data_IF_210729835052
#
_entry.id   IF_210729835052
#
_cell.length_a   1.000
_cell.length_b   1.000
_cell.length_c   1.000
_cell.angle_alpha   90.00
_cell.angle_beta   90.00
_cell.angle_gamma   90.00
#
_symmetry.space_group_name_H-M   'P 1'
#
loop_
_entity.id
_entity.type
_entity.pdbx_description
1 polymer ?
#
# COMPACT_ATOMS: atom_id res chain seq x y z
N UNK A 1 -7.20 -13.39 36.70
CA UNK A 1 -8.54 -12.58 36.47
C UNK A 1 -8.30 -11.69 35.72
N UNK A 2 -9.35 -11.05 35.21
CA UNK A 2 -9.14 -9.96 33.61
C UNK A 2 -8.55 -8.82 33.76
N UNK A 3 -7.68 -8.82 32.86
CA UNK A 3 -7.16 -7.15 32.86
C UNK A 3 -7.53 -7.37 31.08
N UNK A 4 -8.66 -7.42 30.54
CA UNK A 4 -9.18 -6.79 29.53
C UNK A 4 -8.54 -5.38 28.99
N UNK A 5 -7.26 -4.99 28.63
CA UNK A 5 -6.94 -3.36 27.75
C UNK A 5 -7.51 -3.18 26.99
N UNK A 6 -8.37 -2.36 27.26
CA UNK A 6 -9.26 -1.87 25.79
C UNK A 6 -8.60 -1.71 24.65
N UNK A 7 -8.98 -2.74 23.41
CA UNK A 7 -9.34 -2.51 21.93
C UNK A 7 -8.68 -0.91 21.51
N UNK A 8 -8.32 -0.35 21.94
CA UNK A 8 -8.24 1.31 21.41
C UNK A 8 -8.66 1.04 19.56
N UNK A 9 -10.44 1.53 19.03
CA UNK A 9 -10.74 1.26 18.27
C UNK A 9 -9.78 1.76 16.84
N UNK A 10 -9.70 0.98 16.00
CA UNK A 10 -8.99 1.30 15.67
C UNK A 10 -9.79 1.92 14.15
N UNK A 11 -9.22 3.13 13.20
CA UNK A 11 -10.53 3.73 12.68
C UNK A 11 -9.98 3.81 11.13
N UNK A 12 -10.76 3.42 10.36
CA UNK A 12 -10.23 3.00 8.50
C UNK A 12 -10.00 3.95 8.10
N UNK A 13 -9.10 3.75 6.84
CA UNK A 13 -9.13 4.34 5.96
C UNK A 13 -10.09 5.69 5.31
N UNK A 14 -10.85 4.69 5.09
CA UNK A 14 -12.41 5.48 4.64
C UNK A 14 -12.70 6.15 5.54
N UNK A 15 -13.15 6.40 7.01
CA UNK A 15 -13.83 6.69 7.88
C UNK A 15 -12.38 8.12 7.96
N UNK A 16 -10.96 7.92 8.01
CA UNK A 16 -10.17 9.11 7.83
C UNK A 16 -10.25 10.19 6.96
N UNK A 17 -10.75 9.39 5.22
CA UNK A 17 -10.66 10.16 4.57
C UNK A 17 -12.45 10.56 4.37
N UNK A 18 -13.46 10.17 4.91
CA UNK A 18 -14.45 11.35 4.93
C UNK A 18 -14.39 12.15 6.10
N UNK A 19 -13.66 11.73 7.53
CA UNK A 19 -13.65 12.97 8.27
C UNK A 19 -12.47 13.93 7.94
N UNK A 20 -11.59 13.63 6.85
CA UNK A 20 -10.81 14.83 6.51
C UNK A 20 -11.67 15.51 4.54
N UNK A 21 -12.83 15.19 4.73
CA UNK A 21 -13.49 15.86 3.54
C UNK A 21 -14.43 16.58 4.61
N UNK A 22 -15.18 16.04 5.79
CA UNK A 22 -16.34 16.45 6.65
C UNK A 22 -15.54 18.57 7.34
N UNK A 23 -14.03 17.78 7.13
CA UNK A 23 -13.15 18.68 8.17
C UNK A 23 -12.77 20.45 7.68
N UNK A 24 -12.56 19.64 6.01
CA UNK A 24 -11.96 20.56 5.07
C UNK A 24 -13.00 21.49 4.03
N UNK A 25 -14.66 21.09 4.19
CA UNK A 25 -15.41 21.78 3.84
C UNK A 25 -15.63 22.11 4.98
N UNK A 26 -15.99 22.15 6.42
CA UNK A 26 -15.50 22.85 7.46
C UNK A 26 -14.76 24.13 7.55
N UNK A 27 -13.77 24.14 7.44
CA UNK A 27 -12.68 24.73 7.30
C UNK A 27 -12.85 25.94 6.54
N UNK A 28 -13.14 25.21 5.09
CA UNK A 28 -13.23 26.49 3.72
C UNK A 28 -14.64 27.28 3.44
N UNK A 29 -15.32 26.14 4.14
CA UNK A 29 -16.98 26.60 3.12
C UNK A 29 -17.64 26.65 4.60
N UNK A 30 -19.17 25.72 5.03
CA UNK A 30 -19.84 25.23 5.73
C UNK A 30 -20.17 24.14 6.09
N UNK A 31 -20.76 23.54 7.26
CA UNK A 31 -21.27 22.52 6.94
C UNK A 31 -22.68 22.18 6.45
N UNK A 32 -23.60 23.36 6.06
CA UNK A 32 -24.64 23.23 4.99
C UNK A 32 -24.00 23.05 3.43
N UNK A 33 -23.18 23.45 3.12
CA UNK A 33 -22.49 23.02 1.78
C UNK A 33 -21.97 21.53 1.82
N UNK A 34 -20.85 21.47 2.74
CA UNK A 34 -21.35 19.81 2.38
C UNK A 34 -22.23 19.21 2.82
N UNK A 35 -23.01 19.28 2.81
CA UNK A 35 -24.34 18.58 3.13
C UNK A 35 -25.10 18.68 1.83
N UNK A 36 -24.92 19.46 1.29
CA UNK A 36 -25.40 20.40 -0.23
C UNK A 36 -24.73 19.59 -1.00
N UNK A 37 -23.74 19.38 -1.38
CA UNK A 37 -22.48 18.50 -1.97
C UNK A 37 -22.57 17.69 -2.06
N UNK A 38 -22.87 16.57 -0.68
CA UNK A 38 -22.93 15.59 -0.67
C UNK A 38 -24.75 14.70 -1.22
N UNK A 39 -25.58 15.40 -0.60
CA UNK A 39 -27.03 14.92 -1.19
C UNK A 39 -26.62 15.55 -2.92
N UNK A 40 -26.09 16.49 -3.68
CA UNK A 40 -25.83 16.61 -5.23
C UNK A 40 -25.51 15.28 -5.59
N UNK A 41 -24.27 14.30 -4.74
CA UNK A 41 -23.73 13.21 -5.03
C UNK A 41 -24.59 12.13 -5.01
N UNK A 42 -25.18 11.76 -3.84
CA UNK A 42 -26.17 11.09 -3.91
C UNK A 42 -27.73 11.03 -5.21
N UNK A 43 -27.24 12.52 -5.39
CA UNK A 43 -28.94 12.34 -6.24
C UNK A 43 -28.13 12.66 -7.31
N UNK A 44 -27.44 12.65 -7.97
CA UNK A 44 -27.04 12.93 -9.54
C UNK A 44 -26.06 11.74 -9.82
N UNK A 45 -25.26 10.77 -8.90
CA UNK A 45 -24.16 10.08 -9.15
C UNK A 45 -24.30 8.97 -8.40
N UNK A 46 -25.50 8.85 -7.44
CA UNK A 46 -25.79 7.73 -6.49
C UNK A 46 -24.66 7.03 -5.86
N UNK A 47 -24.06 8.09 -5.55
CA UNK A 47 -22.74 7.84 -4.60
C UNK A 47 -22.90 8.42 -3.18
N UNK A 48 -23.01 7.52 -2.17
CA UNK A 48 -22.98 8.10 -0.96
C UNK A 48 -22.08 7.96 0.15
N UNK A 49 -21.94 9.12 1.23
CA UNK A 49 -20.47 9.81 1.73
C UNK A 49 -19.19 9.04 2.16
N UNK A 50 -19.43 7.58 2.74
CA UNK A 50 -19.04 6.33 2.62
C UNK A 50 -18.46 5.81 1.30
N UNK A 51 -18.74 6.06 -0.01
CA UNK A 51 -18.36 5.79 -0.99
C UNK A 51 -17.72 6.43 -1.71
N UNK A 52 -17.73 7.88 -1.01
CA UNK A 52 -16.74 8.90 -2.25
C UNK A 52 -15.18 8.44 -2.22
N UNK A 53 -14.28 7.58 -1.47
CA UNK A 53 -13.07 7.38 -1.71
C UNK A 53 -12.58 6.27 -2.65
N UNK A 54 -14.09 5.26 -3.41
CA UNK A 54 -14.29 4.41 -4.00
C UNK A 54 -14.56 5.24 -5.38
N UNK A 55 -14.88 6.21 -6.05
CA UNK A 55 -15.56 6.82 -6.82
C UNK A 55 -14.70 8.38 -6.68
N UNK A 56 -13.44 8.84 -6.43
CA UNK A 56 -12.32 9.82 -6.52
C UNK A 56 -12.95 10.63 -7.69
N UNK A 57 -12.58 10.31 -9.25
CA UNK A 57 -12.65 10.69 -10.38
C UNK A 57 -14.07 11.70 -10.44
N UNK A 58 -15.01 10.97 -10.08
CA UNK A 58 -16.21 11.38 -10.10
C UNK A 58 -16.33 12.37 -9.12
N UNK A 59 -15.97 12.20 -7.79
CA UNK A 59 -15.94 13.75 -6.84
C UNK A 59 -14.95 14.82 -7.19
N UNK A 60 -13.80 14.51 -7.26
CA UNK A 60 -13.17 15.76 -8.46
C UNK A 60 -13.80 16.45 -9.17
N UNK A 61 -14.16 15.42 -10.32
CA UNK A 61 -14.82 16.31 -11.12
C UNK A 61 -15.99 17.33 -10.77
N UNK A 62 -16.91 16.59 -9.96
CA UNK A 62 -18.75 17.20 -9.66
C UNK A 62 -17.57 18.66 -8.30
N UNK A 63 -16.65 18.55 -7.53
CA UNK A 63 -16.13 19.42 -6.38
C UNK A 63 -15.73 20.72 -7.80
N UNK A 64 -15.14 20.23 -9.40
CA UNK A 64 -13.99 21.13 -10.02
C UNK A 64 -15.74 22.08 -10.85
N UNK A 65 -16.68 21.20 -10.76
CA UNK A 65 -17.93 21.77 -11.72
C UNK A 65 -18.48 22.97 -10.56
N UNK A 66 -18.80 22.14 -9.54
CA UNK A 66 -19.64 23.44 -8.27
C UNK A 66 -18.39 24.37 -7.52
N UNK A 67 -17.27 24.23 -7.38
CA UNK A 67 -16.38 25.38 -7.02
C UNK A 67 -15.16 25.53 -8.00
N UNK A 68 -15.38 25.31 -8.79
CA UNK A 68 -14.37 25.87 -9.94
C UNK A 68 -13.14 25.78 -9.80
N UNK A 69 -12.50 26.86 -9.59
CA UNK A 69 -10.75 27.19 -9.03
C UNK A 69 -11.00 26.88 -7.74
N UNK A 70 -11.42 27.16 -6.90
CA UNK A 70 -11.29 26.46 -5.42
C UNK A 70 -11.68 25.19 -5.36
N UNK A 71 -11.68 24.70 -6.27
CA UNK A 71 -11.98 22.94 -5.55
C UNK A 71 -10.91 22.46 -5.83
N UNK A 72 -9.57 23.03 -6.25
CA UNK A 72 -7.83 22.82 -5.40
C UNK A 72 -7.88 22.87 -4.47
N UNK A 73 -8.29 23.85 -3.88
CA UNK A 73 -7.89 24.39 -2.25
C UNK A 73 -8.42 23.16 -1.57
N UNK A 74 -9.61 23.28 -2.01
CA UNK A 74 -10.48 21.76 -0.89
C UNK A 74 -10.04 20.53 -0.76
N UNK A 75 -9.19 20.19 -2.52
CA UNK A 75 -8.61 18.76 -2.63
C UNK A 75 -7.45 18.78 -1.82
N UNK A 76 -6.69 20.32 -1.55
CA UNK A 76 -5.48 20.14 -0.77
C UNK A 76 -5.53 20.12 0.57
N UNK A 77 -6.24 20.69 0.58
CA UNK A 77 -6.58 20.26 2.70
C UNK A 77 -7.88 19.22 2.94
N UNK A 78 -8.15 18.48 2.02
CA UNK A 78 -8.64 17.00 2.60
C UNK A 78 -7.29 15.95 2.15
N UNK A 79 -6.53 16.51 1.09
CA UNK A 79 -4.93 15.66 1.43
C UNK A 79 -4.11 16.53 2.82
N UNK A 80 -4.13 17.41 3.21
CA UNK A 80 -3.43 17.63 4.44
C UNK A 80 -3.93 16.68 5.88
N UNK A 81 -5.25 17.27 5.69
CA UNK A 81 -5.88 16.57 6.62
C UNK A 81 -5.35 14.88 6.44
N UNK A 82 -6.04 14.50 5.66
CA UNK A 82 -5.99 13.06 5.91
C UNK A 82 -4.57 12.12 6.03
N UNK A 83 -3.68 13.24 5.79
CA UNK A 83 -2.05 12.76 5.77
C UNK A 83 -1.75 13.13 7.07
N UNK A 84 -2.27 13.95 7.41
CA UNK A 84 -1.72 14.41 9.13
C UNK A 84 -2.65 13.33 9.76
N UNK A 85 -3.90 12.73 9.34
CA UNK A 85 -4.72 11.49 10.55
C UNK A 85 -3.82 10.55 10.27
N UNK A 86 -3.29 9.94 8.99
CA UNK A 86 -1.95 8.97 8.94
C UNK A 86 -0.98 9.24 9.32
N UNK A 87 -0.84 10.27 9.87
CA UNK A 87 0.59 10.43 10.12
C UNK A 87 1.76 10.82 8.95
N UNK A 88 1.64 10.98 8.45
CA UNK A 88 2.06 11.50 7.34
C UNK A 88 2.88 12.60 7.00
N UNK A 89 3.69 13.07 6.17
CA UNK A 89 3.92 14.15 5.88
C UNK A 89 3.65 14.48 4.72
N UNK A 90 2.90 15.95 4.44
CA UNK A 90 2.46 16.87 2.88
C UNK A 90 3.24 17.25 2.02
N UNK A 91 3.46 17.12 1.23
CA UNK A 91 4.17 17.90 0.35
C UNK A 91 3.63 18.05 -1.29
N UNK A 92 3.44 18.95 -1.45
CA UNK A 92 2.85 19.92 -2.43
C UNK A 92 3.85 19.87 -4.02
N UNK A 93 3.62 18.52 -4.60
CA UNK A 93 3.66 18.05 -5.89
C UNK A 93 2.91 18.63 -6.90
N UNK A 94 3.60 19.35 -7.91
CA UNK A 94 3.17 19.87 -9.32
C UNK A 94 2.42 19.06 -10.15
N UNK A 95 2.54 17.83 -10.34
CA UNK A 95 1.73 16.55 -11.05
C UNK A 95 0.79 16.12 -10.18
N UNK A 96 0.84 16.14 -9.40
CA UNK A 96 -0.28 15.24 -8.12
C UNK A 96 -1.28 15.53 -8.30
N UNK A 97 -2.25 14.90 -8.48
CA UNK A 97 -3.77 14.90 -8.35
C UNK A 97 -3.82 14.26 -7.47
N UNK A 98 -5.57 14.72 -6.25
CA UNK A 98 -6.27 14.44 -5.86
C UNK A 98 -5.99 12.72 -5.16
N UNK A 99 -6.12 12.17 -6.52
CA UNK A 99 -5.98 10.62 -6.57
C UNK A 99 -4.61 9.91 -6.53
N UNK A 100 -3.14 10.85 -6.91
CA UNK A 100 -2.49 10.39 -6.61
C UNK A 100 -1.91 10.24 -5.20
N UNK A 101 -2.00 10.97 -4.50
CA UNK A 101 -2.20 11.89 -2.99
C UNK A 101 -3.01 10.63 -2.20
N UNK A 102 -4.24 10.11 -2.64
CA UNK A 102 -5.38 9.32 -2.08
C UNK A 102 -4.49 7.57 -2.56
N UNK A 103 -3.94 7.07 -3.69
CA UNK A 103 -3.35 6.44 -3.54
C UNK A 103 -2.05 5.91 -3.05
N UNK A 104 -1.35 7.04 -2.49
CA UNK A 104 0.22 6.97 -2.21
C UNK A 104 -0.31 6.78 -0.36
N UNK A 105 -1.67 7.80 -0.03
CA UNK A 105 -1.82 7.35 1.43
C UNK A 105 -2.63 6.10 1.44
N UNK A 106 -3.46 5.26 0.62
CA UNK A 106 -4.10 4.22 1.12
C UNK A 106 -2.59 3.34 1.04
N UNK A 107 -1.91 3.24 0.61
CA UNK A 107 -0.89 2.16 0.32
C UNK A 107 -0.15 2.13 1.42
N UNK A 108 0.27 3.65 2.16
CA UNK A 108 0.26 3.31 3.56
C UNK A 108 -0.70 2.98 4.64
N UNK A 109 -2.29 3.26 4.42
CA UNK A 109 -3.20 3.35 5.71
C UNK A 109 -3.63 1.63 5.14
N UNK A 110 -2.73 0.59 4.55
CA UNK A 110 -3.05 -0.59 4.58
C UNK A 110 -2.30 -1.36 5.30
N UNK A 111 -1.43 -0.86 6.01
CA UNK A 111 -0.36 -1.21 7.36
C UNK A 111 -0.56 -1.44 8.37
N UNK A 112 -2.38 -0.61 8.60
CA UNK A 112 -2.56 -0.58 10.38
C UNK A 112 -4.42 -0.83 10.16
N UNK A 113 -4.81 -0.88 9.21
CA UNK A 113 -6.17 -0.81 9.61
C UNK A 113 -7.60 -1.47 9.59
N UNK A 114 -7.53 -2.74 8.68
CA UNK A 114 -8.55 -2.90 8.21
C UNK A 114 -8.89 -4.67 9.06
N UNK A 115 -8.03 -5.05 10.26
CA UNK A 115 -8.69 -6.39 10.63
C UNK A 115 -10.25 -6.78 11.23
N UNK A 116 -10.96 -5.09 11.68
CA UNK A 116 -12.18 -5.21 12.66
C UNK A 116 -13.38 -5.48 11.48
N UNK A 117 -13.29 -5.70 9.99
CA UNK A 117 -14.09 -5.83 9.14
C UNK A 117 -14.64 -7.15 9.39
N UNK A 118 -15.63 -7.86 9.68
CA UNK A 118 -15.76 -9.51 9.27
C UNK A 118 -15.25 -9.77 7.91
N UNK A 119 -14.52 -10.89 7.80
CA UNK A 119 -13.94 -10.74 6.82
C UNK A 119 -14.43 -11.58 5.80
N UNK A 120 -14.91 -10.99 4.29
CA UNK A 120 -15.56 -10.94 3.58
C UNK A 120 -15.70 -12.63 3.13
N UNK A 121 -17.07 -13.07 3.14
CA UNK A 121 -17.54 -14.17 3.01
C UNK A 121 -17.12 -14.46 1.55
N UNK A 122 -16.04 -15.77 1.19
CA UNK A 122 -16.34 -15.63 -0.11
C UNK A 122 -17.32 -17.63 -0.46
N UNK A 123 -18.34 -17.42 -1.57
CA UNK A 123 -18.95 -17.93 -1.60
C UNK A 123 -18.50 -19.03 -2.79
N UNK A 124 -19.16 -20.12 -2.65
CA UNK A 124 -18.57 -21.49 -3.36
C UNK A 124 -18.03 -20.74 -4.58
N UNK A 125 -19.00 -20.19 -5.29
CA UNK A 125 -18.71 -19.70 -6.32
C UNK A 125 -17.90 -18.97 -7.10
N UNK A 126 -17.32 -17.75 -5.70
CA UNK A 126 -16.23 -17.48 -5.77
C UNK A 126 -14.88 -18.10 -5.80
N UNK A 127 -15.15 -19.02 -5.02
CA UNK A 127 -13.47 -20.13 -5.02
C UNK A 127 -13.97 -20.75 -5.97
N UNK A 128 -14.77 -21.20 -6.95
CA UNK A 128 -14.25 -21.77 -8.06
C UNK A 128 -13.39 -20.58 -9.04
N UNK A 129 -13.82 -19.23 -9.26
CA UNK A 129 -13.41 -18.04 -10.04
C UNK A 129 -12.14 -18.37 -9.23
N UNK A 130 -11.84 -17.96 -8.33
CA UNK A 130 -10.59 -17.68 -7.76
C UNK A 130 -10.03 -18.80 -7.80
N UNK A 131 -10.23 -20.21 -8.43
CA UNK A 131 -9.29 -21.22 -8.32
C UNK A 131 -9.18 -21.35 -9.98
N UNK A 132 -10.34 -20.91 -11.04
CA UNK A 132 -9.72 -21.17 -12.12
C UNK A 132 -8.59 -19.76 -12.69
N UNK A 133 -8.43 -18.83 -11.82
CA UNK A 133 -7.87 -17.56 -12.04
C UNK A 133 -6.39 -17.83 -11.45
N UNK A 134 -6.51 -19.04 -10.39
CA UNK A 134 -5.22 -19.07 -9.63
C UNK A 134 -4.20 -20.01 -10.48
N UNK A 135 -4.69 -20.95 -11.29
CA UNK A 135 -3.91 -21.34 -12.54
C UNK A 135 -3.71 -21.25 -13.01
N UNK A 136 -4.09 -20.04 -14.34
CA UNK A 136 -3.85 -18.95 -15.03
C UNK A 136 -4.62 -17.86 -15.25
N UNK A 137 -3.71 -16.48 -14.58
CA UNK A 137 -4.35 -15.35 -14.39
C UNK A 137 -4.52 -14.59 -15.90
N UNK A 138 -4.17 -15.35 -16.93
CA UNK A 138 -4.19 -14.84 -18.38
C UNK A 138 -5.22 -15.42 -18.83
N UNK A 139 -6.18 -16.16 -18.68
CA UNK A 139 -7.43 -16.60 -19.17
C UNK A 139 -8.49 -15.84 -19.19
N UNK A 140 -9.34 -15.62 -20.78
CA UNK A 140 -10.23 -14.87 -20.98
C UNK A 140 -11.50 -14.96 -20.09
N UNK A 141 -12.15 -14.06 -20.10
CA UNK A 141 -13.52 -14.10 -19.24
C UNK A 141 -14.22 -14.65 -19.90
N UNK A 142 -14.08 -15.78 -21.31
CA UNK A 142 -15.12 -16.27 -21.88
C UNK A 142 -14.36 -17.86 -21.73
N UNK A 143 -12.67 -17.89 -21.51
CA UNK A 143 -12.65 -19.34 -20.53
C UNK A 143 -12.94 -19.62 -19.66
N UNK A 144 -13.14 -18.75 -18.94
CA UNK A 144 -13.21 -18.72 -17.02
C UNK A 144 -14.70 -19.25 -16.90
N UNK A 145 -15.45 -18.13 -17.71
CA UNK A 145 -16.58 -18.76 -18.14
C UNK A 145 -17.05 -20.24 -18.49
N UNK A 146 -16.55 -20.94 -19.35
CA UNK A 146 -17.03 -22.02 -19.97
C UNK A 146 -16.41 -23.35 -18.91
N UNK A 147 -14.86 -22.90 -18.39
CA UNK A 147 -14.69 -23.69 -17.29
C UNK A 147 -15.32 -24.20 -16.03
N UNK A 148 -16.30 -22.69 -15.98
CA UNK A 148 -16.60 -22.50 -14.41
C UNK A 148 -18.26 -23.21 -14.61
N UNK A 149 -18.66 -23.25 -15.79
CA UNK A 149 -20.02 -23.15 -16.22
C UNK A 149 -20.93 -21.83 -15.56
N UNK A 150 -20.35 -20.96 -15.85
CA UNK A 150 -21.04 -19.13 -15.18
C UNK A 150 -21.10 -18.59 -16.30
N UNK A 151 -21.97 -17.95 -16.94
CA UNK A 151 -22.61 -16.73 -17.77
C UNK A 151 -21.17 -15.75 -17.81
N UNK A 152 -20.30 -15.16 -19.15
CA UNK A 152 -19.86 -14.40 -19.33
C UNK A 152 -19.87 -13.25 -17.69
N UNK A 153 -21.08 -12.52 -18.10
CA UNK A 153 -21.60 -11.24 -17.21
C UNK A 153 -21.20 -12.02 -15.62
N UNK A 154 -21.62 -13.69 -15.97
CA UNK A 154 -21.86 -13.22 -13.97
C UNK A 154 -20.14 -13.52 -13.31
N UNK A 155 -19.29 -13.85 -14.27
CA UNK A 155 -17.92 -14.05 -13.91
C UNK A 155 -17.36 -12.96 -14.02
N UNK A 156 -17.81 -11.55 -15.15
CA UNK A 156 -17.40 -10.16 -14.71
C UNK A 156 -17.21 -9.27 -13.70
N UNK A 157 -18.68 -10.10 -13.69
CA UNK A 157 -18.90 -9.11 -12.35
C UNK A 157 -19.02 -9.43 -10.53
N UNK A 158 -18.17 -10.68 -10.81
CA UNK A 158 -17.79 -11.70 -9.78
C UNK A 158 -16.42 -10.93 -9.71
N UNK A 159 -15.29 -10.68 -10.69
CA UNK A 159 -13.95 -10.17 -10.72
C UNK A 159 -14.38 -8.75 -10.60
N UNK A 160 -14.98 -7.84 -10.94
CA UNK A 160 -15.13 -6.28 -10.35
C UNK A 160 -15.31 -6.39 -9.06
N UNK A 161 -16.46 -7.45 -8.30
CA UNK A 161 -16.55 -7.33 -7.28
C UNK A 161 -15.90 -7.82 -6.22
N UNK A 162 -14.89 -8.44 -6.44
CA UNK A 162 -13.78 -9.06 -5.61
C UNK A 162 -12.50 -8.17 -5.81
N UNK A 163 -12.20 -7.70 -6.99
CA UNK A 163 -11.05 -6.56 -6.85
C UNK A 163 -11.72 -5.35 -6.45
N UNK A 164 -12.57 -4.75 -6.39
CA UNK A 164 -13.47 -3.37 -5.66
C UNK A 164 -13.38 -3.77 -4.24
N UNK A 165 -13.40 -5.17 -3.88
CA UNK A 165 -13.94 -4.91 -2.58
C UNK A 165 -12.19 -5.61 -1.78
N UNK A 166 -11.02 -5.81 -2.84
CA UNK A 166 -9.53 -5.95 -2.44
C UNK A 166 -9.43 -7.00 -1.73
N UNK A 167 -10.40 -8.33 -2.56
CA UNK A 167 -10.23 -9.22 -2.16
C UNK A 167 -9.42 -10.30 -2.91
N UNK A 168 -9.47 -10.09 -4.25
CA UNK A 168 -8.49 -10.53 -5.46
C UNK A 168 -7.76 -9.46 -6.16
N UNK A 169 -6.37 -9.53 -6.39
CA UNK A 169 -5.72 -8.81 -7.03
C UNK A 169 -4.97 -9.76 -8.06
N UNK A 170 -5.24 -8.81 -9.15
CA UNK A 170 -4.26 -9.58 -10.26
C UNK A 170 -3.44 -9.03 -11.02
N UNK A 171 -1.89 -9.34 -10.68
CA UNK A 171 -1.01 -8.46 -10.66
C UNK A 171 0.20 -9.42 -11.28
N UNK A 172 0.81 -8.56 -12.13
CA UNK A 172 2.42 -9.64 -12.54
C UNK A 172 3.08 -9.77 -11.19
N UNK A 173 4.03 -10.65 -11.09
CA UNK A 173 4.69 -11.36 -10.00
C UNK A 173 6.06 -11.38 -10.73
N UNK A 174 7.21 -10.86 -10.03
CA UNK A 174 8.82 -11.73 -10.28
C UNK A 174 8.49 -13.17 -9.98
N UNK A 175 9.65 -13.81 -10.86
CA UNK A 175 10.23 -14.70 -10.09
C UNK A 175 11.75 -14.68 -9.42
N UNK A 176 11.48 -13.78 -8.33
CA UNK A 176 13.36 -13.92 -7.56
C UNK A 176 14.35 -15.01 -7.42
N UNK A 177 13.25 -16.40 -7.62
CA UNK A 177 14.24 -17.49 -7.57
C UNK A 177 14.81 -17.82 -8.86
N UNK A 178 14.45 -17.57 -9.61
CA UNK A 178 15.18 -17.79 -11.23
C UNK A 178 16.02 -16.63 -11.41
N UNK A 179 15.50 -15.30 -10.55
CA UNK A 179 17.03 -14.19 -10.78
C UNK A 179 17.76 -14.35 -9.86
N UNK A 180 17.91 -15.75 -8.88
CA UNK A 180 19.06 -15.84 -8.23
C UNK A 180 19.40 -14.93 -7.25
N UNK A 181 18.00 -14.33 -6.27
CA UNK A 181 17.93 -13.67 -5.57
C UNK A 181 18.10 -13.89 -4.40
N UNK A 182 18.93 -13.87 -2.86
CA UNK A 182 18.86 -14.62 -1.72
C UNK A 182 18.04 -13.91 -1.13
N UNK A 183 17.48 -14.61 -0.22
CA UNK A 183 16.49 -13.75 1.09
C UNK A 183 17.00 -13.84 2.64
N UNK A 184 16.01 -13.07 3.21
CA UNK A 184 16.66 -12.94 4.63
C UNK A 184 14.95 -12.75 5.32
N UNK A 185 15.06 -13.40 6.62
CA UNK A 185 13.98 -12.96 7.58
C UNK A 185 14.68 -12.20 9.33
N UNK A 186 14.65 -11.16 9.27
CA UNK A 186 14.76 -10.16 10.56
C UNK A 186 13.67 -10.37 11.40
N UNK A 187 14.46 -10.75 12.62
CA UNK A 187 13.21 -10.73 13.40
C UNK A 187 13.99 -9.03 14.29
N UNK A 188 13.73 -8.11 14.68
CA UNK A 188 13.44 -7.16 15.11
C UNK A 188 12.56 -6.38 16.39
N UNK A 189 13.16 -5.61 16.81
CA UNK A 189 12.59 -4.95 18.45
C UNK A 189 12.87 -3.45 18.38
N UNK A 190 11.35 -3.04 18.08
CA UNK A 190 11.52 -1.34 18.20
C UNK A 190 10.12 -0.94 19.53
N UNK A 191 11.16 -0.19 20.13
CA UNK A 191 10.32 0.23 21.14
C UNK A 191 9.49 1.15 21.24
N UNK A 192 9.60 2.55 20.94
CA UNK A 192 8.37 3.23 20.72
C UNK A 192 7.05 3.09 19.63
N UNK A 193 6.11 3.16 19.68
CA UNK A 193 5.14 3.24 18.90
C UNK A 193 5.10 3.73 17.40
N UNK A 194 5.92 5.02 17.90
CA UNK A 194 6.04 6.01 16.92
C UNK A 194 7.44 5.97 16.05
N UNK A 195 8.17 5.56 16.35
CA UNK A 195 9.58 4.75 16.02
C UNK A 195 8.83 3.85 14.82
N UNK A 196 7.98 3.08 15.83
CA UNK A 196 8.00 1.88 14.90
C UNK A 196 7.10 2.13 13.77
N UNK A 197 6.16 2.69 13.93
CA UNK A 197 5.09 2.95 12.46
C UNK A 197 5.94 4.14 11.62
N UNK A 198 7.19 4.63 11.37
CA UNK A 198 7.74 5.15 11.17
C UNK A 198 9.03 4.12 9.95
N UNK A 199 9.50 3.25 11.56
CA UNK A 199 10.52 2.64 10.50
C UNK A 199 9.65 1.68 9.65
N UNK A 200 7.99 0.94 9.96
CA UNK A 200 7.02 0.40 9.07
C UNK A 200 6.80 1.08 7.72
N UNK A 201 6.72 2.58 7.84
CA UNK A 201 6.75 3.67 6.68
C UNK A 201 7.63 3.41 5.66
N UNK A 202 8.98 3.48 6.14
CA UNK A 202 10.47 3.89 5.68
C UNK A 202 10.44 2.04 4.50
N UNK A 203 10.63 1.04 5.73
CA UNK A 203 10.33 0.03 5.21
C UNK A 203 9.62 -0.29 3.86
N UNK A 204 8.35 -0.07 3.93
CA UNK A 204 7.07 0.21 2.94
C UNK A 204 7.22 0.31 1.57
N UNK A 205 8.29 1.29 1.73
CA UNK A 205 8.68 2.13 0.52
C UNK A 205 10.24 1.45 -0.36
N UNK A 206 10.62 1.19 0.70
CA UNK A 206 12.32 0.04 -0.25
C UNK A 206 11.70 -0.96 -1.16
N UNK A 207 12.22 -1.25 -2.43
CA UNK A 207 11.72 -2.22 -3.16
C UNK A 207 12.32 -3.65 -3.18
N UNK A 208 13.00 -3.54 -1.81
CA UNK A 208 13.49 -5.15 -1.33
C UNK A 208 12.63 -5.85 0.04
N UNK A 209 11.92 -4.76 0.11
CA UNK A 209 10.91 -5.57 1.14
C UNK A 209 9.97 -6.51 0.80
N UNK A 210 9.49 -7.42 0.71
CA UNK A 210 8.64 -8.51 0.24
C UNK A 210 7.51 -8.36 1.56
N UNK A 211 7.59 -8.50 2.72
CA UNK A 211 6.96 -8.41 3.85
C UNK A 211 6.85 -8.04 5.32
N UNK A 212 6.36 -7.25 5.74
CA UNK A 212 6.31 -7.06 6.76
C UNK A 212 5.30 -7.66 7.96
N UNK A 213 6.01 -8.55 9.18
CA UNK A 213 5.10 -8.83 9.49
C UNK A 213 4.59 -8.23 11.16
N UNK A 214 3.68 -8.20 11.93
CA UNK A 214 3.99 -8.12 13.93
C UNK A 214 3.38 -9.26 14.17
N UNK A 215 4.69 -10.10 15.36
CA UNK A 215 4.67 -11.05 15.96
C UNK A 215 3.86 -10.54 17.01
N UNK A 216 2.96 -11.45 18.02
CA UNK A 216 2.91 -11.12 18.96
C UNK A 216 3.72 -11.70 20.42
N UNK A 217 5.00 -12.01 19.90
CA UNK A 217 5.88 -12.80 20.91
C UNK A 217 7.04 -11.93 21.16
N UNK A 218 8.03 -11.81 21.65
CA UNK A 218 9.48 -11.24 22.14
C UNK A 218 10.09 -10.50 21.06
N UNK A 219 9.61 -10.17 19.93
CA UNK A 219 9.88 -9.44 18.81
C UNK A 219 8.71 -8.64 18.70
N UNK A 220 8.90 -7.36 18.02
CA UNK A 220 7.46 -6.43 17.78
C UNK A 220 7.59 -6.86 16.22
N UNK A 221 8.38 -7.17 15.24
CA UNK A 221 8.51 -6.87 13.69
C UNK A 221 9.51 -8.08 13.37
N UNK A 222 9.23 -8.60 12.28
CA UNK A 222 9.42 -9.66 11.40
C UNK A 222 9.63 -8.76 10.20
N UNK A 223 10.63 -8.55 9.36
CA UNK A 223 10.59 -8.35 7.68
C UNK A 223 11.18 -9.34 7.10
N UNK A 224 10.91 -9.58 5.76
CA UNK A 224 11.09 -10.72 5.03
C UNK A 224 11.67 -9.72 4.01
N UNK A 225 12.83 -10.00 3.06
CA UNK A 225 13.39 -9.38 2.33
C UNK A 225 14.53 -10.03 1.30
N UNK A 226 14.95 -9.42 -0.12
CA UNK A 226 15.49 -10.03 -0.90
C UNK A 226 16.99 -9.09 -1.03
N UNK A 227 17.53 -9.76 -2.21
CA UNK A 227 18.90 -8.72 -2.17
C UNK A 227 19.22 -9.45 -3.41
N UNK A 228 19.96 -8.78 -4.58
CA UNK A 228 20.21 -9.07 -5.83
C UNK A 228 21.21 -10.39 -5.64
N UNK A 229 22.46 -10.05 -4.67
CA UNK A 229 23.54 -11.08 -4.27
C UNK A 229 23.62 -10.97 -2.49
N UNK A 230 24.41 -11.81 -2.27
CA UNK A 230 24.38 -11.74 -0.58
C UNK A 230 25.14 -10.33 0.22
N UNK A 231 26.01 -9.95 -0.91
CA UNK A 231 27.00 -8.82 -0.23
C UNK A 231 25.74 -7.28 -0.13
N UNK A 232 24.92 -7.37 -1.04
CA UNK A 232 23.90 -6.35 -1.42
C UNK A 232 22.60 -6.28 0.04
N UNK A 233 22.26 -8.11 0.23
CA UNK A 233 21.32 -8.37 0.99
C UNK A 233 21.96 -7.93 2.24
N UNK A 234 23.04 -8.67 2.76
CA UNK A 234 23.89 -8.05 3.88
C UNK A 234 24.06 -6.40 4.08
N UNK A 235 24.14 -5.62 3.47
CA UNK A 235 24.30 -3.93 2.95
C UNK A 235 23.29 -3.70 3.44
N UNK A 236 21.84 -4.35 3.00
CA UNK A 236 20.27 -3.87 3.36
C UNK A 236 19.97 -4.05 4.74
N UNK A 237 20.52 -5.39 4.95
CA UNK A 237 20.30 -5.89 6.48
C UNK A 237 21.04 -4.76 7.21
N UNK A 238 22.08 -4.93 7.18
CA UNK A 238 22.73 -4.24 8.52
C UNK A 238 22.29 -2.09 8.04
N UNK A 239 21.91 -1.99 7.11
CA UNK A 239 21.34 -0.30 7.13
C UNK A 239 19.95 0.03 8.07
N UNK A 240 19.73 -0.94 8.10
CA UNK A 240 17.97 -1.20 9.31
C UNK A 240 18.79 -1.19 10.74
N UNK A 241 20.02 -1.05 11.22
CA UNK A 241 20.37 -0.29 12.81
C UNK A 241 20.71 0.81 12.37
N UNK A 242 20.54 1.81 11.59
CA UNK A 242 20.25 3.59 11.43
C UNK A 242 19.20 3.99 11.68
N UNK A 243 17.93 2.85 11.62
CA UNK A 243 16.40 3.23 11.93
C UNK A 243 16.69 3.34 13.67
N UNK A 244 16.20 4.35 14.43
CA UNK A 244 16.16 4.79 15.59
C UNK A 244 15.25 3.99 16.74
N UNK A 245 16.42 3.41 17.46
CA UNK A 245 15.09 2.30 18.25
C UNK A 245 15.27 1.15 18.16
N UNK A 246 16.00 0.67 16.52
CA UNK A 246 15.50 -0.58 16.67
C UNK A 246 16.68 -1.25 16.86
N UNK A 247 16.74 -2.80 17.14
CA UNK A 247 17.24 -3.56 17.34
C UNK A 247 17.01 -4.51 16.36
N UNK A 248 18.18 -5.39 15.57
CA UNK A 248 17.81 -6.52 14.90
C UNK A 248 18.71 -7.92 16.45
N UNK A 249 17.33 -8.62 16.10
CA UNK A 249 17.63 -9.75 17.18
C UNK A 249 18.12 -10.92 16.54
N UNK A 250 17.42 -11.23 16.24
CA UNK A 250 18.14 -12.74 15.01
C UNK A 250 17.62 -12.00 13.27
N UNK A 251 18.64 -12.63 12.78
CA UNK A 251 19.02 -12.82 11.25
C UNK A 251 19.02 -14.18 10.58
N UNK A 252 18.42 -14.53 9.79
CA UNK A 252 18.02 -16.04 8.91
C UNK A 252 17.96 -15.35 7.63
N UNK A 253 19.49 -15.72 7.39
CA UNK A 253 19.92 -15.90 5.50
C UNK A 253 19.41 -17.18 5.26
N UNK A 254 18.68 -16.64 3.44
CA UNK A 254 18.04 -18.30 3.25
C UNK A 254 18.65 -17.92 1.38
N UNK A 255 18.91 -18.80 0.88
CA UNK A 255 19.55 -18.88 -0.69
C UNK A 255 17.79 -18.27 -1.28
N UNK A 256 17.87 -18.24 -2.73
CA UNK A 256 16.48 -18.18 -3.41
C UNK A 256 15.14 -18.75 -2.98
N UNK A 257 14.15 -18.18 -2.94
CA UNK A 257 13.23 -18.93 -2.05
C UNK A 257 12.48 -20.01 -2.76
N UNK A 258 11.80 -21.21 -2.16
CA UNK A 258 11.68 -22.35 -2.41
C UNK A 258 10.52 -21.99 -2.95
N UNK A 259 9.34 -21.59 -2.32
CA UNK A 259 7.99 -20.82 -2.63
C UNK A 259 7.66 -20.10 -1.80
N UNK A 260 6.66 -19.05 -2.13
CA UNK A 260 5.83 -18.93 -3.88
C UNK A 260 7.03 -18.60 -5.44
N UNK A 261 6.64 -18.95 -7.04
CA UNK A 261 7.54 -18.42 -7.49
C UNK A 261 7.41 -16.95 -7.77
N UNK A 262 6.31 -16.75 -7.73
CA UNK A 262 5.65 -15.31 -7.71
C UNK A 262 5.28 -14.14 -6.47
N UNK A 263 6.50 -12.99 -6.91
CA UNK A 263 6.34 -12.14 -6.20
C UNK A 263 5.97 -10.63 -6.61
N UNK A 264 5.05 -9.63 -5.58
CA UNK A 264 5.08 -8.76 -6.39
C UNK A 264 5.62 -7.75 -6.03
N UNK A 265 6.30 -7.07 -6.43
CA UNK A 265 7.60 -5.89 -6.40
C UNK A 265 7.23 -5.25 -6.89
N UNK A 266 7.91 -3.68 -5.97
CA UNK A 266 7.84 -2.30 -6.68
C UNK A 266 8.80 -2.16 -7.84
N UNK A 267 8.13 -2.06 -8.58
CA UNK A 267 8.97 -1.92 -10.15
C UNK A 267 9.43 -0.70 -10.51
N UNK A 268 10.31 0.04 -10.82
CA UNK A 268 10.41 1.59 -11.46
C UNK A 268 11.07 1.05 -12.83
N UNK A 269 10.32 1.60 -13.92
CA UNK A 269 10.60 2.13 -15.00
C UNK A 269 10.97 2.92 -15.01
N UNK A 270 10.71 4.41 -14.46
CA UNK A 270 11.09 5.67 -14.38
C UNK A 270 12.03 6.06 -13.20
N UNK A 271 13.49 5.89 -13.45
CA UNK A 271 14.58 5.53 -11.99
C UNK A 271 14.81 7.37 -11.96
N UNK A 272 14.65 7.89 -10.31
CA UNK A 272 14.95 8.76 -9.48
C UNK A 272 15.97 9.03 -9.27
N UNK A 273 17.13 10.50 -9.01
CA UNK A 273 17.88 10.25 -8.48
C UNK A 273 17.77 10.22 -6.82
N UNK A 274 17.06 10.27 -6.51
CA UNK A 274 16.54 10.00 -4.52
C UNK A 274 15.99 8.43 -4.59
N UNK A 275 16.66 7.75 -3.56
CA UNK A 275 15.56 6.90 -3.52
C UNK A 275 14.10 7.15 -2.57
N UNK A 276 13.38 5.56 -2.44
CA UNK A 276 11.88 6.28 -1.97
C UNK A 276 12.11 6.29 -0.54
N UNK A 277 12.99 6.00 0.49
CA UNK A 277 13.42 6.22 1.76
C UNK A 277 14.38 7.66 1.69
N UNK A 278 14.08 8.55 0.54
CA UNK A 278 14.96 9.68 0.99
C UNK A 278 16.61 9.55 0.97
N UNK A 279 17.00 8.48 0.96
CA UNK A 279 18.75 9.01 0.43
C UNK A 279 19.06 8.67 -0.83
N UNK A 280 20.17 9.21 -0.98
CA UNK A 280 21.05 9.32 -2.35
C UNK A 280 21.96 8.60 -2.93
N UNK A 281 21.93 7.71 -3.23
CA UNK A 281 23.00 6.16 -3.66
C UNK A 281 24.01 6.61 -3.98
N UNK A 282 24.59 7.60 -4.66
CA UNK A 282 26.03 8.66 -5.02
C UNK A 282 26.19 8.59 -3.47
N UNK A 283 25.92 9.10 -2.70
CA UNK A 283 26.57 9.65 -1.51
C UNK A 283 26.70 8.57 -0.27
N UNK A 284 25.78 7.22 -0.68
CA UNK A 284 26.18 5.99 0.32
C UNK A 284 27.44 5.50 0.31
N UNK A 285 28.06 4.76 1.33
CA UNK A 285 29.75 4.55 1.09
C UNK A 285 29.54 3.32 0.75
N UNK A 286 28.81 2.16 0.99
CA UNK A 286 28.32 0.66 0.74
C UNK A 286 28.06 0.98 -0.83
N UNK A 287 27.21 1.80 -1.30
CA UNK A 287 27.17 2.22 -3.16
C UNK A 287 28.76 2.16 -3.22
N UNK A 288 29.06 3.30 -3.43
CA UNK A 288 30.48 3.57 -3.71
C UNK A 288 31.99 2.36 -3.46
N UNK A 289 31.51 1.82 -2.65
CA UNK A 289 32.53 0.51 -2.05
C UNK A 289 32.21 -0.75 -2.68
N UNK A 290 31.63 -0.35 -3.74
CA UNK A 290 30.71 -1.33 -3.88
C UNK A 290 30.21 -3.05 -3.71
N UNK A 291 29.59 -2.66 -1.96
CA UNK A 291 29.11 -3.64 -1.15
C UNK A 291 27.22 -3.47 -1.43
N UNK A 292 26.93 -2.59 -2.49
CA UNK A 292 25.13 -2.82 -2.90
C UNK A 292 25.11 -2.21 -4.33
N UNK A 293 24.15 -3.50 -4.80
CA UNK A 293 23.80 -2.82 -6.18
C UNK A 293 22.93 -1.51 -6.20
N UNK A 294 22.76 -0.50 -5.36
CA UNK A 294 22.41 0.85 -5.07
C UNK A 294 20.46 0.13 -4.73
N UNK A 295 19.93 1.26 -5.14
CA UNK A 295 18.30 1.13 -4.98
C UNK A 295 17.52 0.81 -6.35
N UNK A 296 16.80 -0.12 -6.31
CA UNK A 296 16.25 -0.32 -7.61
C UNK A 296 15.08 0.64 -8.31
N UNK A 297 14.99 1.33 -7.45
CA UNK A 297 13.73 2.73 -7.70
C UNK A 297 15.06 3.77 -8.06
N UNK A 298 16.32 3.57 -7.95
CA UNK A 298 17.72 4.80 -8.64
C UNK A 298 18.40 4.78 -9.86
N UNK A 299 18.65 5.91 -10.79
CA UNK A 299 19.29 5.35 -11.83
C UNK A 299 20.49 5.20 -11.66
N UNK A 300 21.47 5.06 -10.77
CA UNK A 300 22.26 4.45 -9.91
C UNK A 300 22.45 2.71 -9.84
N UNK A 301 21.51 2.61 -9.82
CA UNK A 301 21.28 0.84 -10.02
C UNK A 301 22.07 0.19 -10.99
N UNK A 302 22.45 -0.89 -10.19
CA UNK A 302 23.19 -1.58 -11.24
C UNK A 302 22.94 -2.95 -11.43
N UNK A 303 22.30 -3.51 -10.69
CA UNK A 303 21.50 -4.95 -10.44
C UNK A 303 20.08 -5.01 -11.83
N UNK A 304 19.65 -6.01 -11.75
CA UNK A 304 18.90 -6.47 -13.49
C UNK A 304 17.22 -6.28 -13.15
N UNK A 305 16.88 -5.26 -12.01
CA UNK A 305 15.46 -4.31 -11.83
C UNK A 305 15.44 -3.15 -12.54
#
# INVERSE_FOLDING_TARGET
MSSRGALKQKRSFESLLSESINESFTILLDASSLKSFLSYLQMNHKIQEKEIGQNLDIFSSELKKLFGVNASKIEKLVVALLFSKLGLEYEEKDEFRLEDYLRAARAHGVVHNDFNKAPPVLGERDLRLVHALGEDARKTVTQIAKETGFSRPTVTSMIDRLVKQNVLHIKAGLNIRELGFPTACIALECKLMDQRKELVRSLARCPRILMILEPSEKVNMMVFLYGEDQITLKSTIESFRHFSGVSLVDIFHSGPPQVPASFNLPLFVEKSSTTPCGRACVDCVNYRTNECMGCPAVREYRGPL
#
